data_IF_253039648020
#
_entry.id   IF_253039648020
#
_cell.length_a   1.000
_cell.length_b   1.000
_cell.length_c   1.000
_cell.angle_alpha   90.00
_cell.angle_beta   90.00
_cell.angle_gamma   90.00
#
_symmetry.space_group_name_H-M   'P 1'
#
loop_
_entity.id
_entity.type
_entity.pdbx_description
1 polymer ?
#
# COMPACT_ATOMS: atom_id res chain seq x y z
N UNK A 1 -8.17 4.95 16.42
CA UNK A 1 -9.56 4.54 15.55
C UNK A 1 -8.96 3.95 14.50
N UNK A 2 -9.97 2.74 14.61
CA UNK A 2 -9.81 1.49 13.45
C UNK A 2 -11.08 1.70 12.38
N UNK A 3 -10.63 1.18 11.42
CA UNK A 3 -11.34 1.30 10.03
C UNK A 3 -10.92 -0.16 9.82
N UNK A 4 -12.23 -1.29 9.35
CA UNK A 4 -12.93 -2.23 9.49
C UNK A 4 -11.63 -3.26 10.29
N UNK A 5 -11.86 -3.26 11.88
CA UNK A 5 -10.36 -4.18 12.43
C UNK A 5 -8.88 -3.63 11.98
N UNK A 6 -8.63 -2.66 11.34
CA UNK A 6 -7.25 -2.51 11.15
C UNK A 6 -6.96 -0.77 11.65
N UNK A 7 -6.22 -0.61 11.86
CA UNK A 7 -5.34 1.06 12.04
C UNK A 7 -5.55 1.05 11.08
N UNK A 8 -6.30 2.76 11.08
CA UNK A 8 -6.35 3.85 9.85
C UNK A 8 -5.70 4.00 8.68
N UNK A 9 -4.26 3.60 9.09
CA UNK A 9 -3.45 3.61 8.42
C UNK A 9 -3.25 1.80 6.90
N UNK A 10 -3.18 0.78 7.89
CA UNK A 10 -3.42 -0.26 7.11
C UNK A 10 -4.84 -0.54 6.24
N UNK A 11 -5.74 0.06 6.84
CA UNK A 11 -7.10 0.12 5.97
C UNK A 11 -7.24 1.13 4.91
N UNK A 12 -6.13 1.88 4.90
CA UNK A 12 -6.29 3.34 3.90
C UNK A 12 -5.12 2.42 2.84
N UNK A 13 -4.02 1.82 2.73
CA UNK A 13 -3.26 1.08 2.23
C UNK A 13 -4.07 -0.22 1.69
N UNK A 14 -4.74 -0.68 2.46
CA UNK A 14 -5.79 -1.76 1.78
C UNK A 14 -6.67 -1.78 0.60
N UNK A 15 -7.46 -0.62 0.93
CA UNK A 15 -8.65 0.28 0.21
C UNK A 15 -7.62 0.51 -0.96
N UNK A 16 -6.34 0.91 -1.10
CA UNK A 16 -5.80 1.44 -2.34
C UNK A 16 -5.51 0.29 -3.36
N UNK A 17 -4.80 -1.10 -2.54
CA UNK A 17 -4.76 -2.31 -3.26
C UNK A 17 -5.34 -3.10 -3.77
N UNK A 18 -6.62 -3.06 -2.93
CA UNK A 18 -7.91 -3.70 -3.45
C UNK A 18 -8.91 -2.83 -4.19
N UNK A 19 -8.70 -1.47 -4.65
CA UNK A 19 -9.15 -0.76 -6.12
C UNK A 19 -8.04 -1.29 -7.24
N UNK A 20 -6.68 -1.70 -7.10
CA UNK A 20 -6.03 -1.69 -8.40
C UNK A 20 -5.22 -0.66 -8.65
N UNK A 21 -5.18 -0.02 -7.68
CA UNK A 21 -4.36 1.30 -8.23
C UNK A 21 -2.72 1.48 -8.46
N UNK A 22 -2.15 1.60 -9.18
CA UNK A 22 -0.63 1.66 -9.78
C UNK A 22 0.28 1.75 -8.37
N UNK A 23 1.20 1.01 -7.96
CA UNK A 23 1.93 1.14 -6.76
C UNK A 23 2.44 2.40 -6.52
N UNK A 24 2.77 3.00 -7.79
CA UNK A 24 3.06 4.99 -7.46
C UNK A 24 2.23 5.46 -6.71
N UNK A 25 0.62 5.28 -7.33
CA UNK A 25 -0.27 6.61 -6.78
C UNK A 25 -0.10 5.94 -5.50
N UNK A 26 -0.67 4.60 -5.36
CA UNK A 26 -0.79 4.25 -3.68
C UNK A 26 0.52 4.98 -2.86
N UNK A 27 1.78 4.78 -3.37
CA UNK A 27 3.34 5.02 -2.60
C UNK A 27 3.13 6.62 -2.19
N UNK A 28 2.53 7.33 -3.44
CA UNK A 28 2.13 9.19 -3.15
C UNK A 28 1.14 8.57 -2.28
N UNK A 29 0.47 8.87 -2.19
CA UNK A 29 -0.68 9.03 -1.23
C UNK A 29 -0.40 8.52 0.22
N UNK A 30 0.09 7.97 0.55
CA UNK A 30 1.28 7.60 1.64
C UNK A 30 2.82 8.28 2.07
N UNK A 31 2.77 9.29 1.18
CA UNK A 31 4.24 10.22 1.20
C UNK A 31 5.17 8.93 1.42
N UNK A 32 5.27 8.09 0.66
CA UNK A 32 6.49 7.40 0.58
C UNK A 32 7.49 7.82 0.14
N UNK A 33 8.94 8.50 0.13
CA UNK A 33 9.77 8.85 -0.09
C UNK A 33 10.36 7.83 -1.11
N UNK A 34 11.25 8.58 -2.45
CA UNK A 34 11.56 7.61 -3.01
C UNK A 34 13.04 8.32 -3.52
N UNK A 35 13.49 7.37 -4.51
CA UNK A 35 14.69 7.85 -5.55
C UNK A 35 14.67 7.50 -6.93
N UNK A 36 14.90 8.52 -7.97
CA UNK A 36 14.35 8.02 -9.25
C UNK A 36 16.05 7.68 -9.87
N UNK A 37 16.19 6.01 -10.66
CA UNK A 37 17.35 5.73 -10.89
C UNK A 37 17.06 5.14 -11.97
N UNK A 38 17.94 5.56 -13.36
CA UNK A 38 17.79 4.84 -14.57
C UNK A 38 16.08 5.16 -14.83
N UNK A 39 15.41 6.43 -14.21
CA UNK A 39 14.18 6.30 -14.50
C UNK A 39 12.56 5.52 -14.16
N UNK A 40 13.15 4.93 -12.86
CA UNK A 40 12.80 4.22 -12.44
C UNK A 40 12.39 4.68 -11.01
N UNK A 41 11.50 4.53 -9.98
CA UNK A 41 11.16 4.75 -8.81
C UNK A 41 11.90 3.61 -7.98
N UNK A 42 12.89 4.38 -7.50
CA UNK A 42 13.25 3.01 -6.05
C UNK A 42 12.97 3.48 -4.56
N UNK A 43 11.93 2.58 -3.65
CA UNK A 43 11.73 2.86 -2.54
C UNK A 43 12.79 1.95 -1.76
N UNK A 44 13.23 2.83 -0.49
CA UNK A 44 13.91 2.31 0.89
C UNK A 44 13.09 1.42 1.14
N UNK A 45 13.81 0.08 1.40
CA UNK A 45 13.51 -1.04 1.73
C UNK A 45 13.10 -1.07 3.70
N UNK A 46 13.93 0.12 4.18
CA UNK A 46 13.33 0.30 5.58
C UNK A 46 12.34 1.49 6.09
N UNK A 47 11.91 2.29 5.23
CA UNK A 47 10.71 3.04 5.05
C UNK A 47 9.36 1.97 5.62
N UNK A 48 8.74 2.50 6.51
CA UNK A 48 7.75 1.39 7.34
C UNK A 48 6.62 1.32 6.59
N UNK A 49 6.13 2.89 5.69
CA UNK A 49 5.17 2.86 5.00
C UNK A 49 5.16 1.69 3.76
N UNK A 50 6.75 1.91 2.92
CA UNK A 50 6.93 0.76 1.81
C UNK A 50 6.71 -0.35 2.17
N UNK A 51 7.11 -0.62 3.69
CA UNK A 51 7.53 -2.07 4.23
C UNK A 51 5.88 -2.84 4.54
N UNK A 52 4.98 -1.95 4.56
CA UNK A 52 3.67 -1.96 4.80
C UNK A 52 2.95 -2.08 4.01
N UNK A 53 3.18 -1.73 2.20
CA UNK A 53 2.67 -1.49 1.43
C UNK A 53 2.93 -3.21 0.67
N UNK A 54 4.51 -3.92 0.87
CA UNK A 54 4.63 -4.74 0.26
C UNK A 54 4.03 -6.09 0.96
N UNK A 55 4.06 -5.75 2.70
CA UNK A 55 3.04 -6.59 3.17
C UNK A 55 1.39 -6.72 2.68
N UNK A 56 1.03 -5.58 2.76
CA UNK A 56 -0.68 -6.05 2.21
C UNK A 56 -0.39 -6.07 0.48
N UNK A 57 0.37 -6.05 -0.11
CA UNK A 57 0.53 -6.45 -1.60
C UNK A 57 0.11 -8.26 -1.63
N UNK A 58 1.53 -8.58 -0.68
CA UNK A 58 1.63 -10.39 -0.70
C UNK A 58 0.21 -10.61 -0.19
N UNK A 59 -0.10 -10.25 0.98
CA UNK A 59 -1.43 -11.14 1.07
C UNK A 59 -2.07 -10.65 -0.15
N UNK A 60 -2.52 -9.57 -0.57
CA UNK A 60 -3.43 -9.46 -2.04
C UNK A 60 -3.09 -10.49 -2.57
N UNK A 61 -2.00 -10.90 -3.04
CA UNK A 61 -1.78 -11.90 -4.11
C UNK A 61 -2.10 -13.27 -3.37
N UNK A 62 -1.86 -13.52 -2.02
CA UNK A 62 -2.26 -14.78 -1.82
C UNK A 62 -3.60 -15.18 -1.47
N UNK A 63 -4.44 -13.75 -1.59
CA UNK A 63 -5.74 -13.52 -1.03
C UNK A 63 -6.34 -12.57 -1.40
N UNK A 64 -7.14 -12.22 -2.39
CA UNK A 64 -7.69 -11.15 -3.13
C UNK A 64 -8.23 -10.22 -1.94
N UNK A 65 -7.59 -8.81 -1.49
CA UNK A 65 -8.25 -8.28 -0.65
C UNK A 65 -9.97 -8.05 -1.17
N UNK A 66 -11.09 -8.19 -0.54
CA UNK A 66 -12.67 -7.91 -0.75
C UNK A 66 -12.32 -6.81 -0.06
N UNK A 67 -12.84 -5.59 -1.00
CA UNK A 67 -13.57 -4.37 -0.19
C UNK A 67 -15.48 -4.67 -0.18
N UNK A 68 -15.77 -5.23 0.67
CA UNK A 68 -17.47 -5.17 0.42
C UNK A 68 -17.96 -4.16 0.49
N UNK A 69 -18.71 -3.41 -0.26
CA UNK A 69 -19.59 -2.73 -0.55
C UNK A 69 -20.65 -3.15 0.33
N UNK A 70 -20.46 -2.18 1.91
CA UNK A 70 -21.30 -2.41 2.66
C UNK A 70 -22.45 -0.77 2.70
#
# INVERSE_FOLDING_TARGET
MMAHGLPRTDAKMVRQIAKGNSPAHILDKHKVPFEVINGERVYSRYDKDYQRYVKWLKRANDNPLTYGRR
#
